data_IF_940904282007
#
_entry.id   IF_940904282007
#
_cell.length_a   1.000
_cell.length_b   1.000
_cell.length_c   1.000
_cell.angle_alpha   90.00
_cell.angle_beta   90.00
_cell.angle_gamma   90.00
#
_symmetry.space_group_name_H-M   'P 1'
#
loop_
_entity.id
_entity.type
_entity.pdbx_description
1 polymer ?
#
# COMPACT_ATOMS: atom_id res chain seq x y z
N UNK A 1 25.02 6.28 1.78
CA UNK A 1 24.58 5.46 0.60
C UNK A 1 25.11 5.99 -0.82
N UNK A 2 25.56 4.99 -1.35
CA UNK A 2 26.28 5.33 -2.70
C UNK A 2 24.80 5.99 -3.64
N UNK A 3 25.32 6.80 -5.20
CA UNK A 3 24.60 7.56 -5.73
C UNK A 3 23.61 6.19 -6.67
N UNK A 4 24.59 5.37 -6.99
CA UNK A 4 23.75 4.09 -7.34
C UNK A 4 22.80 3.46 -6.94
N UNK A 5 22.86 3.10 -5.75
CA UNK A 5 22.51 2.11 -4.83
C UNK A 5 20.50 2.93 -4.50
N UNK A 6 20.76 4.41 -4.27
CA UNK A 6 19.73 5.10 -4.07
C UNK A 6 18.96 5.35 -5.36
N UNK A 7 19.42 4.91 -6.40
CA UNK A 7 19.01 4.55 -8.15
C UNK A 7 18.57 3.39 -7.90
N UNK A 8 18.41 2.26 -7.08
CA UNK A 8 17.71 0.89 -7.22
C UNK A 8 16.99 0.68 -6.30
N UNK A 9 16.69 1.69 -5.30
CA UNK A 9 15.78 1.70 -4.13
C UNK A 9 14.61 2.25 -4.79
N UNK A 10 15.11 3.93 -5.14
CA UNK A 10 13.83 4.64 -6.08
C UNK A 10 13.03 3.85 -7.00
N UNK A 11 14.05 2.76 -7.82
CA UNK A 11 13.26 2.33 -9.14
C UNK A 11 12.48 1.53 -8.67
N UNK A 12 12.67 0.16 -7.30
CA UNK A 12 12.23 -0.53 -6.42
C UNK A 12 10.99 0.06 -5.46
N UNK A 13 10.94 0.95 -5.17
CA UNK A 13 10.02 1.90 -4.39
C UNK A 13 8.32 2.35 -5.65
N UNK A 14 9.68 2.84 -6.83
CA UNK A 14 8.35 2.97 -7.61
C UNK A 14 7.60 2.00 -8.27
N UNK A 15 8.19 0.67 -8.75
CA UNK A 15 7.55 -0.51 -9.04
C UNK A 15 6.94 -0.72 -7.60
N UNK A 16 6.89 -0.64 -6.63
CA UNK A 16 5.93 -0.98 -5.63
C UNK A 16 5.01 -0.14 -5.18
N UNK A 17 5.15 1.01 -5.77
CA UNK A 17 4.00 1.93 -5.53
C UNK A 17 2.93 1.41 -6.75
N UNK A 18 3.36 1.63 -7.58
CA UNK A 18 2.71 1.15 -9.30
C UNK A 18 1.75 -0.78 -8.65
N UNK A 19 3.09 -1.56 -8.71
CA UNK A 19 2.05 -3.00 -7.94
C UNK A 19 1.10 -2.06 -7.38
N UNK A 20 0.75 -1.50 -5.83
CA UNK A 20 0.42 -1.64 -5.56
C UNK A 20 -1.25 -0.66 -5.85
N UNK A 21 -0.85 0.01 -6.69
CA UNK A 21 -1.81 1.35 -7.79
C UNK A 21 -2.52 -0.04 -8.30
N UNK A 22 -1.98 -0.74 -8.71
CA UNK A 22 -2.69 -1.82 -10.05
C UNK A 22 -3.58 -2.33 -8.76
N UNK A 23 -2.66 -3.01 -8.09
CA UNK A 23 -3.81 -3.87 -7.48
C UNK A 23 -5.03 -3.28 -6.83
N UNK A 24 -4.94 -1.93 -6.44
CA UNK A 24 -5.89 -0.98 -5.97
C UNK A 24 -7.39 -0.82 -7.53
N UNK A 25 -6.51 -0.51 -8.17
CA UNK A 25 -7.38 -0.56 -8.97
C UNK A 25 -8.00 -1.82 -9.72
N UNK A 26 -7.99 -2.66 -9.86
CA UNK A 26 -8.35 -4.25 -9.83
C UNK A 26 -8.98 -4.54 -8.84
N UNK A 27 -9.00 -3.88 -7.67
CA UNK A 27 -9.62 -4.09 -6.62
C UNK A 27 -11.08 -3.59 -6.68
N UNK A 28 -10.78 -2.25 -6.85
CA UNK A 28 -12.42 -1.04 -7.25
C UNK A 28 -13.00 -2.27 -8.22
N UNK A 29 -12.45 -2.27 -9.38
CA UNK A 29 -13.02 -2.91 -10.49
C UNK A 29 -14.12 -4.51 -10.37
N UNK A 30 -12.88 -4.93 -9.66
CA UNK A 30 -13.83 -6.28 -9.21
C UNK A 30 -15.08 -6.15 -8.13
N UNK A 31 -14.79 -4.72 -6.79
CA UNK A 31 -16.06 -4.51 -6.14
C UNK A 31 -16.89 -3.78 -7.03
N UNK A 32 -16.86 -3.57 -7.67
CA UNK A 32 -18.13 -2.72 -8.95
C UNK A 32 -19.03 -3.76 -9.22
N UNK A 33 -18.73 -5.12 -9.62
CA UNK A 33 -19.32 -6.00 -10.48
C UNK A 33 -20.14 -6.68 -9.18
N UNK A 34 -20.29 -6.25 -7.70
CA UNK A 34 -21.32 -7.26 -7.00
C UNK A 34 -22.14 -5.70 -6.40
N UNK A 35 -23.01 -5.33 -7.10
CA UNK A 35 -24.25 -5.07 -6.80
C UNK A 35 -25.03 -6.42 -6.28
N UNK A 36 -24.72 -6.99 -5.01
CA UNK A 36 -25.58 -8.24 -4.09
C UNK A 36 -26.76 -7.41 -4.27
N UNK A 37 -27.93 -8.45 -5.46
CA UNK A 37 -29.35 -8.27 -5.65
C UNK A 37 -29.60 -9.27 -3.95
N UNK A 38 -29.78 -7.85 -3.19
CA UNK A 38 -30.29 -8.18 -1.66
C UNK A 38 -31.56 -9.22 -1.71
N UNK A 39 -32.05 -9.82 -2.53
CA UNK A 39 -33.11 -10.59 -2.44
C UNK A 39 -33.42 -12.03 -2.10
N UNK A 40 -31.64 -12.31 -2.31
CA UNK A 40 -31.76 -13.61 -2.01
C UNK A 40 -30.56 -14.22 -0.96
N UNK A 41 -30.18 -13.39 -0.19
CA UNK A 41 -29.24 -13.67 0.71
C UNK A 41 -29.46 -14.49 1.82
N UNK A 42 -29.55 -15.13 2.65
CA UNK A 42 -29.96 -15.34 3.89
C UNK A 42 -29.41 -14.94 5.21
N UNK A 43 -29.56 -15.32 6.57
CA UNK A 43 -29.06 -14.55 7.87
C UNK A 43 -27.51 -14.70 8.10
N UNK A 44 -27.22 -16.29 7.30
CA UNK A 44 -25.45 -16.29 7.40
C UNK A 44 -24.65 -15.37 6.33
N UNK A 45 -25.30 -15.35 5.02
CA UNK A 45 -24.53 -14.69 4.01
C UNK A 45 -24.46 -12.94 4.68
N UNK A 46 -25.56 -13.01 5.48
CA UNK A 46 -25.22 -11.30 6.06
C UNK A 46 -23.75 -10.98 7.13
N UNK A 47 -23.73 -12.30 7.83
CA UNK A 47 -22.40 -12.09 8.94
C UNK A 47 -21.16 -12.02 8.07
N UNK A 48 -21.22 -13.25 7.15
CA UNK A 48 -19.88 -13.47 6.04
C UNK A 48 -19.87 -11.88 5.14
N UNK A 49 -20.72 -10.82 4.62
CA UNK A 49 -20.70 -10.15 4.04
C UNK A 49 -20.24 -8.53 4.99
N UNK A 50 -20.73 -8.52 6.41
CA UNK A 50 -20.38 -8.12 7.39
C UNK A 50 -18.53 -8.22 7.56
N UNK A 51 -18.13 -9.15 7.48
CA UNK A 51 -16.90 -9.86 7.93
C UNK A 51 -16.10 -9.24 6.60
N UNK A 52 -16.46 -9.60 5.37
CA UNK A 52 -15.77 -8.99 4.22
C UNK A 52 -15.72 -8.00 3.85
N UNK A 53 -16.91 -6.89 3.89
CA UNK A 53 -16.72 -5.86 4.39
C UNK A 53 -15.25 -4.79 5.27
N UNK A 54 -15.65 -5.69 6.54
CA UNK A 54 -14.53 -4.84 7.84
C UNK A 54 -13.57 -5.56 7.09
N UNK A 55 -12.60 -6.76 6.82
CA UNK A 55 -11.76 -6.74 5.72
C UNK A 55 -11.33 -6.06 4.33
N UNK A 56 -12.11 -5.60 3.97
CA UNK A 56 -11.99 -4.90 2.81
C UNK A 56 -11.48 -3.30 3.29
N UNK A 57 -12.16 -2.90 4.25
CA UNK A 57 -11.86 -1.63 4.79
C UNK A 57 -10.46 -1.38 5.43
N UNK A 58 -10.10 -2.73 6.40
CA UNK A 58 -8.56 -2.68 6.45
C UNK A 58 -7.35 -2.90 5.54
N UNK A 59 -7.91 -3.68 5.00
CA UNK A 59 -7.04 -3.83 3.42
C UNK A 59 -6.78 -2.42 3.17
N UNK A 60 -7.99 -1.77 2.62
CA UNK A 60 -7.67 -0.60 2.25
C UNK A 60 -6.78 0.33 3.18
N UNK A 61 -6.74 0.53 4.43
CA UNK A 61 -6.25 1.18 5.55
C UNK A 61 -4.47 0.77 5.45
N UNK A 62 -4.22 -0.50 5.29
CA UNK A 62 -2.86 -0.63 5.55
C UNK A 62 -2.46 -0.31 3.66
N UNK A 63 -3.39 -0.47 3.14
CA UNK A 63 -2.47 -0.26 1.27
C UNK A 63 -1.92 1.07 1.07
N UNK A 64 -3.26 2.46 2.02
CA UNK A 64 -2.92 3.28 1.85
C UNK A 64 -1.78 3.99 2.72
N UNK A 65 -1.74 3.40 3.97
CA UNK A 65 -0.59 3.84 4.96
C UNK A 65 0.92 2.92 4.46
N UNK A 66 0.67 2.11 3.47
CA UNK A 66 1.99 1.50 2.70
C UNK A 66 2.70 2.63 1.72
N UNK A 67 1.62 3.35 0.59
CA UNK A 67 1.73 4.20 -0.23
C UNK A 67 2.41 5.48 0.41
N UNK A 68 1.81 5.52 1.53
CA UNK A 68 2.54 6.90 2.28
C UNK A 68 3.73 6.83 3.01
N UNK A 69 4.19 5.54 3.40
CA UNK A 69 5.61 5.08 3.79
C UNK A 69 6.54 5.26 2.52
N UNK A 70 6.39 4.43 1.26
CA UNK A 70 6.69 4.56 -0.15
C UNK A 70 6.93 6.09 -0.60
N UNK A 71 5.69 6.96 -0.55
CA UNK A 71 5.92 8.14 -0.71
C UNK A 71 6.68 9.60 -0.19
N UNK A 72 6.70 9.03 1.18
CA UNK A 72 7.79 9.44 1.77
C UNK A 72 9.27 8.83 2.00
N UNK A 73 9.71 7.63 1.67
CA UNK A 73 10.91 7.43 0.97
C UNK A 73 11.48 7.83 -0.26
N UNK A 74 10.25 7.97 -0.88
CA UNK A 74 10.91 8.47 -2.30
C UNK A 74 11.32 9.74 -2.31
N UNK A 75 10.27 10.90 -1.74
CA UNK A 75 10.57 11.99 -0.85
C UNK A 75 12.43 12.63 -0.06
N UNK A 76 12.63 11.22 0.71
CA UNK A 76 13.80 11.25 1.20
C UNK A 76 14.74 11.05 0.44
N UNK A 77 14.98 10.68 -1.10
CA UNK A 77 15.51 9.71 -2.17
C UNK A 77 15.89 11.53 -2.73
N UNK A 78 15.26 12.07 -2.95
CA UNK A 78 15.00 13.26 -3.45
C UNK A 78 15.68 14.44 -2.76
N UNK A 79 15.54 14.75 -1.38
CA UNK A 79 16.55 15.57 -0.49
C UNK A 79 17.73 15.03 0.04
N UNK A 80 18.59 13.65 -0.64
CA UNK A 80 19.66 12.70 -0.15
C UNK A 80 19.63 12.83 1.11
N UNK A 81 18.48 12.48 1.72
CA UNK A 81 18.73 12.11 3.39
C UNK A 81 17.86 10.61 3.28
N UNK A 82 17.98 10.09 2.29
CA UNK A 82 17.61 8.28 2.49
C UNK A 82 18.42 7.37 2.84
N UNK A 83 18.26 6.59 4.18
CA UNK A 83 19.26 5.72 4.50
C UNK A 83 19.75 6.46 5.92
N UNK A 84 18.98 8.09 6.34
CA UNK A 84 19.48 8.10 8.02
C UNK A 84 18.54 8.07 8.67
N UNK A 85 18.42 7.61 9.86
CA UNK A 85 17.76 7.64 10.96
C UNK A 85 17.41 9.22 11.31
N UNK A 86 15.45 8.94 11.51
CA UNK A 86 14.86 10.14 12.12
C UNK A 86 15.37 10.43 13.03
N UNK A 87 15.89 9.99 14.49
CA UNK A 87 15.72 10.15 15.41
C UNK A 87 17.55 10.15 15.97
N UNK A 88 18.63 9.39 15.47
CA UNK A 88 19.81 9.62 15.74
C UNK A 88 20.33 9.77 14.44
N UNK A 89 20.40 10.07 13.08
CA UNK A 89 20.99 10.49 12.31
C UNK A 89 21.85 9.76 11.61
N UNK A 90 22.02 8.34 12.22
CA UNK A 90 22.79 7.34 11.88
C UNK A 90 22.16 6.65 10.50
N UNK A 91 23.52 6.30 9.62
CA UNK A 91 23.02 5.47 8.70
C UNK A 91 22.32 4.12 8.68
N UNK A 92 21.05 4.16 8.03
CA UNK A 92 20.11 2.72 7.99
C UNK A 92 20.95 1.59 7.60
N UNK A 93 21.50 0.14 7.85
CA UNK A 93 21.94 -0.79 7.09
C UNK A 93 20.96 -0.72 5.93
N UNK A 94 21.73 -0.85 5.23
CA UNK A 94 21.13 -1.13 3.49
C UNK A 94 20.58 -2.89 3.42
N UNK A 95 21.35 -3.74 4.36
CA UNK A 95 20.88 -5.04 4.18
C UNK A 95 19.36 -5.49 4.65
#
# INVERSE_FOLDING_TARGET
MNQTDLQKFKHLLEQQRDKLMATQQMAQSSTQTVELDQASVGRVSRVDALQAQSMAVETTRLRQQQLRKISTALALIESSDYGYCSICDDEIDPR
#
